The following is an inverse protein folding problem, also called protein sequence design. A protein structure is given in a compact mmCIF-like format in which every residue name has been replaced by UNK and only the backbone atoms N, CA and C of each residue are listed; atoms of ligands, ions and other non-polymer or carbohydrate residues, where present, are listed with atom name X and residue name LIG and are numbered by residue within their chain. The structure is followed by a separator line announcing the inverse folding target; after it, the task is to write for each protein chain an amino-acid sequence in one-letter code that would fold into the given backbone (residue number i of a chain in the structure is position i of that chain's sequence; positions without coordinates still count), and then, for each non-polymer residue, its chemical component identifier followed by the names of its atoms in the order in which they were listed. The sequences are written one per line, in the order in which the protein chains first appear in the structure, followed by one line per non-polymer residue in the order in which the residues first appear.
data_IF_015816843774
#
_entry.id   IF_015816843774
#
_cell.length_a   1.000
_cell.length_b   1.000
_cell.length_c   1.000
_cell.angle_alpha   90.00
_cell.angle_beta   90.00
_cell.angle_gamma   90.00
#
_symmetry.space_group_name_H-M   'P 1'
#
loop_
_entity.id
_entity.type
_entity.pdbx_description
1 polymer ?
#
# COMPACT_ATOMS: atom_id res chain seq x y z
N UNK A 1 15.88 39.11 14.67
CA UNK A 1 15.92 38.16 15.87
C UNK A 1 16.04 36.55 15.70
N UNK A 2 16.87 35.85 15.03
CA UNK A 2 16.63 34.75 14.82
C UNK A 2 17.68 33.96 15.78
N UNK A 3 18.43 34.90 16.27
CA UNK A 3 19.65 34.23 16.90
C UNK A 3 19.57 33.90 18.65
N UNK A 4 17.98 33.52 18.85
CA UNK A 4 17.55 33.50 19.96
C UNK A 4 17.09 31.42 20.27
N UNK A 5 17.15 31.11 18.90
CA UNK A 5 16.64 29.77 19.06
C UNK A 5 17.92 28.67 19.12
N UNK A 6 17.24 27.83 20.44
CA UNK A 6 18.48 26.69 19.98
C UNK A 6 18.62 25.40 20.08
N UNK A 7 17.11 25.10 19.83
CA UNK A 7 16.81 24.02 19.40
C UNK A 7 15.48 23.78 18.55
N UNK A 8 14.93 23.03 17.71
CA UNK A 8 13.35 22.53 17.00
C UNK A 8 13.19 21.52 17.50
N UNK A 9 11.36 21.03 17.97
CA UNK A 9 11.20 20.16 18.16
C UNK A 9 10.66 19.52 17.29
N UNK A 10 10.70 18.03 16.46
CA UNK A 10 10.10 17.68 15.53
C UNK A 10 8.89 16.84 16.03
N UNK A 11 7.33 17.30 15.54
CA UNK A 11 6.41 16.12 15.92
C UNK A 11 5.74 15.54 14.55
N UNK A 12 5.23 14.28 14.75
CA UNK A 12 5.23 13.05 13.74
C UNK A 12 3.43 12.96 14.03
N UNK A 13 2.50 12.41 13.17
CA UNK A 13 1.08 12.05 13.62
C UNK A 13 1.22 10.80 11.99
N UNK A 14 1.06 9.70 12.57
CA UNK A 14 0.68 8.99 11.42
C UNK A 14 -0.56 8.74 10.37
N UNK A 15 -1.56 9.90 10.80
CA UNK A 15 -2.84 9.96 10.31
C UNK A 15 -3.28 11.02 10.46
N UNK A 16 -1.91 12.17 10.59
CA UNK A 16 -2.05 13.50 10.00
C UNK A 16 -3.21 14.28 11.11
N UNK A 17 -3.90 13.85 11.83
CA UNK A 17 -5.11 14.08 12.75
C UNK A 17 -5.19 14.73 14.01
N UNK A 18 -5.18 16.12 14.06
CA UNK A 18 -4.34 16.73 15.03
C UNK A 18 -4.03 15.95 16.89
N UNK A 19 -4.87 15.08 16.97
CA UNK A 19 -5.11 14.75 18.54
C UNK A 19 -3.52 13.32 18.00
N UNK A 20 -3.08 12.89 17.06
CA UNK A 20 -2.57 12.17 17.14
C UNK A 20 -1.01 12.48 17.06
N UNK A 21 -0.56 13.60 16.82
CA UNK A 21 0.58 14.61 16.88
C UNK A 21 1.50 13.90 18.14
N UNK A 22 2.57 13.47 18.42
CA UNK A 22 3.30 13.05 19.26
C UNK A 22 4.89 14.32 19.03
N UNK A 23 5.42 14.17 19.81
CA UNK A 23 7.19 14.77 19.77
C UNK A 23 8.13 13.12 19.65
N UNK A 24 8.36 13.71 18.56
CA UNK A 24 9.27 12.37 17.59
C UNK A 24 10.62 12.63 18.40
N UNK A 25 11.24 14.03 17.97
CA UNK A 25 12.36 13.98 18.44
C UNK A 25 12.82 15.74 18.78
N UNK A 26 14.14 16.20 18.81
CA UNK A 26 14.44 17.46 19.20
C UNK A 26 15.68 17.41 18.62
N UNK A 27 16.16 18.48 18.01
CA UNK A 27 17.20 18.59 17.17
C UNK A 27 17.78 20.43 16.87
N UNK A 28 19.35 20.17 16.77
CA UNK A 28 19.88 21.71 16.93
C UNK A 28 20.46 21.86 15.54
N UNK A 29 19.83 21.05 14.47
CA UNK A 29 20.22 21.33 13.00
C UNK A 29 18.80 21.81 11.88
N UNK A 30 19.23 22.31 11.24
CA UNK A 30 18.14 22.54 10.34
C UNK A 30 17.25 21.64 9.40
N UNK A 31 17.94 20.25 9.76
CA UNK A 31 17.42 19.17 8.67
C UNK A 31 16.93 18.24 9.64
N UNK A 32 16.21 16.91 9.82
CA UNK A 32 16.34 15.53 10.65
C UNK A 32 15.93 14.55 9.73
N UNK A 33 16.17 13.81 10.07
CA UNK A 33 16.11 12.42 9.13
C UNK A 33 15.19 11.39 10.12
N UNK A 34 13.59 11.40 9.73
CA UNK A 34 13.03 9.83 10.45
C UNK A 34 13.67 8.35 9.70
N UNK A 35 13.85 7.70 11.01
CA UNK A 35 14.63 6.27 9.89
C UNK A 35 12.68 5.82 10.25
N UNK A 36 11.95 5.87 9.17
CA UNK A 36 10.90 4.82 8.74
C UNK A 36 11.26 3.36 7.75
N UNK A 37 10.91 2.59 8.25
CA UNK A 37 11.24 1.35 7.93
C UNK A 37 10.15 0.57 6.78
N UNK A 38 9.30 0.75 6.95
CA UNK A 38 7.67 0.46 6.50
C UNK A 38 6.81 0.93 5.92
N UNK A 39 6.90 2.64 6.18
CA UNK A 39 5.97 3.28 5.49
C UNK A 39 5.80 4.32 5.65
N UNK A 40 6.30 5.39 4.52
CA UNK A 40 6.64 6.68 4.86
C UNK A 40 5.40 7.79 5.23
N UNK A 41 3.95 7.16 4.91
CA UNK A 41 3.03 7.99 5.39
C UNK A 41 3.22 8.64 7.20
N UNK A 42 2.34 9.85 6.91
CA UNK A 42 2.34 11.04 8.30
C UNK A 42 2.76 12.70 7.69
N UNK A 43 2.56 12.84 8.73
CA UNK A 43 2.69 14.50 8.75
C UNK A 43 3.59 15.02 9.68
N UNK A 44 4.05 16.03 9.66
CA UNK A 44 4.91 17.05 10.36
C UNK A 44 4.69 17.61 10.65
N UNK A 45 5.18 18.39 12.14
CA UNK A 45 5.33 19.67 12.67
C UNK A 45 6.52 20.28 13.24
N UNK A 46 6.75 21.49 13.28
CA UNK A 46 7.56 21.71 14.32
C UNK A 46 7.39 22.91 14.57
N UNK A 47 8.50 22.79 15.99
CA UNK A 47 8.14 24.22 16.65
C UNK A 47 9.90 24.65 17.11
N UNK A 48 10.20 25.90 17.09
CA UNK A 48 11.06 26.39 17.62
C UNK A 48 11.57 26.53 19.56
N UNK A 49 12.44 26.53 19.88
CA UNK A 49 12.58 26.48 21.62
C UNK A 49 13.83 27.61 21.31
N UNK A 50 13.68 28.72 22.52
CA UNK A 50 14.35 29.94 22.99
C UNK A 50 15.35 29.47 23.83
N UNK A 51 16.25 30.18 24.01
CA UNK A 51 17.30 30.24 25.27
C UNK A 51 16.44 30.58 26.75
N UNK A 52 15.23 30.93 26.93
CA UNK A 52 14.39 31.15 27.95
C UNK A 52 13.55 29.84 28.38
N UNK A 53 13.39 29.13 27.39
CA UNK A 53 12.75 27.96 27.04
C UNK A 53 11.07 27.98 26.84
N UNK A 54 11.37 28.94 25.86
CA UNK A 54 9.65 29.09 25.67
C UNK A 54 9.54 28.78 24.21
N UNK A 55 8.89 28.10 23.86
CA UNK A 55 8.34 27.45 22.79
C UNK A 55 7.66 28.01 21.93
N UNK A 56 7.72 27.92 20.52
CA UNK A 56 6.77 28.69 19.54
C UNK A 56 5.17 27.70 19.22
N UNK A 57 4.48 28.72 18.45
CA UNK A 57 3.57 27.74 17.88
C UNK A 57 3.84 26.81 17.09
N UNK A 58 3.13 25.94 16.48
CA UNK A 58 3.26 25.14 15.29
C UNK A 58 3.27 25.64 13.97
N UNK A 59 4.75 25.30 13.52
CA UNK A 59 4.60 25.13 12.14
C UNK A 59 3.19 24.77 11.42
N UNK A 60 3.33 25.32 9.90
CA UNK A 60 2.09 24.72 9.08
C UNK A 60 2.44 22.94 9.30
N UNK A 61 1.02 22.41 8.75
CA UNK A 61 1.39 20.84 8.54
C UNK A 61 2.20 20.32 6.98
N UNK A 62 3.12 19.74 7.21
CA UNK A 62 3.58 18.98 5.83
C UNK A 62 3.23 17.37 6.12
N UNK A 63 2.93 17.19 5.19
CA UNK A 63 2.69 15.45 5.17
C UNK A 63 2.52 14.89 3.88
N UNK A 64 3.56 13.62 3.99
CA UNK A 64 4.07 12.55 2.72
C UNK A 64 2.97 11.32 2.82
N UNK A 65 2.87 10.98 1.77
CA UNK A 65 1.50 9.33 1.69
C UNK A 65 2.43 8.47 1.18
N UNK A 66 2.23 6.97 1.36
CA UNK A 66 2.80 6.33 0.32
C UNK A 66 2.49 6.15 -1.00
N UNK A 67 3.22 5.05 -1.84
CA UNK A 67 3.09 5.40 -2.86
C UNK A 67 1.94 3.95 -3.89
N UNK A 68 0.61 3.66 -2.94
CA UNK A 68 0.28 2.22 -3.40
C UNK A 68 -0.03 1.89 -4.85
N UNK A 69 0.45 0.25 -4.91
CA UNK A 69 0.31 -0.44 -6.15
C UNK A 69 -0.55 -1.88 -6.56
N UNK A 70 -1.03 -1.52 -6.81
CA UNK A 70 -1.98 -3.34 -7.05
C UNK A 70 -2.43 -3.20 -8.84
N UNK A 71 -1.71 -4.33 -9.08
CA UNK A 71 -2.48 -4.49 -10.69
C UNK A 71 -2.96 -5.73 -10.87
N UNK A 72 -3.81 -6.21 -11.44
CA UNK A 72 -4.04 -7.31 -11.75
C UNK A 72 -3.84 -7.89 -13.84
N UNK A 73 -3.23 -9.48 -13.46
CA UNK A 73 -3.09 -9.67 -14.83
C UNK A 73 -4.84 -9.65 -15.45
N UNK A 74 -4.81 -10.01 -17.07
CA UNK A 74 -6.00 -10.12 -17.34
C UNK A 74 -6.40 -11.79 -17.92
N UNK A 75 -5.82 -12.44 -17.70
CA UNK A 75 -4.95 -13.63 -18.61
C UNK A 75 -3.93 -14.59 -18.06
N UNK A 76 -3.90 -15.96 -17.42
CA UNK A 76 -3.62 -17.28 -16.77
C UNK A 76 -3.61 -18.25 -17.38
N UNK A 77 -2.68 -19.48 -17.72
CA UNK A 77 -3.21 -20.60 -18.18
C UNK A 77 -2.47 -21.74 -16.58
N UNK A 78 -3.19 -22.29 -16.41
CA UNK A 78 -2.48 -23.25 -15.41
C UNK A 78 -2.50 -24.67 -15.75
N UNK A 79 -1.53 -24.67 -16.71
CA UNK A 79 -0.90 -25.83 -17.30
C UNK A 79 0.38 -26.75 -16.89
N UNK A 80 0.36 -25.82 -15.86
CA UNK A 80 2.05 -26.44 -15.11
C UNK A 80 3.29 -26.47 -16.13
N UNK A 81 3.57 -25.35 -16.50
CA UNK A 81 4.72 -25.50 -17.27
C UNK A 81 5.52 -24.13 -16.45
N UNK A 82 4.89 -23.66 -15.19
CA UNK A 82 6.01 -22.67 -14.31
C UNK A 82 5.15 -21.70 -14.66
N UNK A 83 5.03 -21.05 -16.26
CA UNK A 83 4.94 -19.58 -16.93
C UNK A 83 3.17 -19.24 -16.47
N UNK A 84 2.60 -17.79 -15.76
CA UNK A 84 1.35 -17.58 -15.55
C UNK A 84 0.54 -18.95 -15.12
N UNK A 85 0.86 -19.97 -14.62
CA UNK A 85 0.24 -20.72 -13.92
C UNK A 85 -0.88 -20.25 -12.73
N UNK A 86 -0.90 -19.03 -11.99
CA UNK A 86 -1.34 -18.72 -11.54
C UNK A 86 -2.03 -17.57 -11.65
N UNK A 87 -3.28 -17.18 -11.01
CA UNK A 87 -3.30 -15.70 -11.06
C UNK A 87 -3.23 -14.56 -9.63
N UNK A 88 -2.34 -13.86 -10.24
CA UNK A 88 -1.55 -13.44 -9.23
C UNK A 88 -1.45 -11.91 -9.41
N UNK A 89 -1.05 -10.79 -8.47
CA UNK A 89 -0.42 -9.42 -8.68
C UNK A 89 0.26 -9.23 -9.57
N UNK A 90 0.43 -8.29 -10.80
CA UNK A 90 1.72 -8.17 -11.55
C UNK A 90 3.42 -8.15 -10.63
N UNK A 91 4.18 -8.94 -10.47
CA UNK A 91 5.19 -8.53 -9.85
C UNK A 91 6.08 -7.94 -11.45
N UNK A 92 6.33 -6.59 -12.28
CA UNK A 92 7.48 -6.66 -13.23
C UNK A 92 8.79 -6.29 -12.24
N UNK A 93 9.63 -7.29 -12.73
CA UNK A 93 11.09 -7.54 -12.45
C UNK A 93 11.97 -6.16 -13.56
N UNK A 94 10.99 -5.07 -13.10
CA UNK A 94 11.47 -4.00 -14.36
C UNK A 94 13.64 -3.57 -13.53
N UNK A 95 14.15 -3.61 -14.94
CA UNK A 95 15.71 -3.40 -14.54
C UNK A 95 15.05 -1.99 -13.76
N UNK A 96 16.14 -2.00 -12.80
CA UNK A 96 16.46 -0.54 -11.92
C UNK A 96 17.08 0.21 -12.94
N UNK A 97 16.57 1.48 -13.60
CA UNK A 97 17.08 2.42 -14.22
C UNK A 97 17.26 3.47 -12.71
N UNK A 98 18.39 3.93 -12.11
CA UNK A 98 18.76 4.84 -11.88
C UNK A 98 19.01 4.60 -10.44
N UNK A 99 18.31 2.94 -9.93
CA UNK A 99 18.56 2.76 -8.44
C UNK A 99 17.50 2.73 -7.64
N UNK A 100 16.27 3.34 -8.28
CA UNK A 100 14.70 3.74 -7.79
C UNK A 100 14.23 1.86 -8.48
N UNK A 101 13.93 0.82 -7.69
CA UNK A 101 12.84 -0.51 -8.22
C UNK A 101 11.59 0.35 -9.15
N UNK A 102 11.85 0.09 -9.70
CA UNK A 102 10.06 0.28 -11.12
C UNK A 102 9.45 -1.01 -10.99
N UNK A 103 9.55 -1.45 -10.16
CA UNK A 103 8.90 -2.78 -9.79
C UNK A 103 7.43 -2.24 -9.88
N UNK A 104 6.47 -2.96 -10.31
CA UNK A 104 4.96 -3.32 -10.56
C UNK A 104 4.73 -3.92 -9.50
N UNK A 105 5.68 -4.47 -8.22
CA UNK A 105 5.26 -4.57 -7.04
C UNK A 105 4.21 -4.74 -6.30
N UNK A 106 3.12 -5.29 -6.21
CA UNK A 106 2.12 -4.60 -5.03
C UNK A 106 2.51 -4.42 -3.52
N UNK A 107 2.70 -3.15 -3.37
CA UNK A 107 2.89 -2.67 -2.31
C UNK A 107 2.26 -1.70 -1.02
N UNK A 108 2.02 -1.79 0.45
CA UNK A 108 1.54 -0.63 0.75
C UNK A 108 0.14 -1.31 0.92
N UNK A 109 0.14 -2.43 0.79
CA UNK A 109 -1.61 -3.91 0.70
C UNK A 109 -1.91 -3.87 2.42
N UNK A 110 -2.66 -3.23 2.80
CA UNK A 110 -3.34 -3.82 4.31
C UNK A 110 -4.35 -5.39 4.35
N UNK A 111 -5.00 -5.05 3.46
CA UNK A 111 -6.03 -6.03 3.26
C UNK A 111 -6.53 -6.65 1.74
N UNK A 112 -6.75 -7.14 1.20
CA UNK A 112 -7.23 -7.93 -0.01
C UNK A 112 -8.53 -8.93 -0.05
N UNK A 113 -9.95 -8.37 -0.40
CA UNK A 113 -11.08 -9.36 -0.79
C UNK A 113 -10.87 -9.42 -2.26
N UNK A 114 -11.04 -10.83 -2.76
CA UNK A 114 -11.04 -11.02 -4.17
C UNK A 114 -12.17 -11.89 -3.96
N UNK A 115 -13.19 -11.95 -5.12
CA UNK A 115 -14.08 -12.57 -5.28
C UNK A 115 -14.23 -13.11 -7.34
N UNK A 116 -14.39 -14.27 -7.44
CA UNK A 116 -14.10 -14.52 -9.20
C UNK A 116 -15.81 -14.92 -9.30
N UNK A 117 -16.54 -14.65 -10.34
CA UNK A 117 -17.75 -15.36 -11.27
C UNK A 117 -17.73 -15.55 -12.08
N UNK A 118 -18.71 -16.65 -12.78
CA UNK A 118 -18.95 -17.01 -13.88
C UNK A 118 -19.60 -16.07 -15.18
N UNK A 119 -19.54 -16.59 -16.09
CA UNK A 119 -20.48 -15.56 -17.00
C UNK A 119 -22.33 -15.40 -16.57
N UNK A 120 -22.63 -16.34 -15.92
CA UNK A 120 -23.56 -16.26 -15.11
C UNK A 120 -23.97 -15.46 -13.66
N UNK A 121 -22.55 -15.02 -13.53
CA UNK A 121 -22.61 -14.50 -11.87
C UNK A 121 -22.88 -14.89 -10.83
N UNK A 122 -22.56 -16.81 -11.31
CA UNK A 122 -22.25 -17.41 -9.71
C UNK A 122 -20.73 -17.08 -9.24
N UNK A 123 -20.41 -17.24 -7.96
CA UNK A 123 -19.31 -16.93 -7.49
C UNK A 123 -19.04 -18.68 -7.21
N UNK A 124 -17.39 -18.45 -8.09
CA UNK A 124 -16.40 -19.80 -8.43
C UNK A 124 -15.73 -19.65 -7.17
N UNK A 125 -15.41 -18.77 -7.00
CA UNK A 125 -13.95 -18.61 -6.23
C UNK A 125 -13.75 -16.95 -5.70
N UNK A 126 -13.54 -17.24 -3.93
CA UNK A 126 -13.27 -16.48 -3.07
C UNK A 126 -11.68 -16.04 -2.03
N UNK A 127 -10.71 -15.48 -2.02
CA UNK A 127 -9.91 -14.70 -1.31
C UNK A 127 -9.79 -14.23 -0.33
N UNK A 128 -9.73 -13.77 0.83
CA UNK A 128 -9.45 -12.76 1.69
C UNK A 128 -7.85 -12.94 2.49
N UNK A 129 -7.15 -11.78 2.04
CA UNK A 129 -5.44 -11.84 2.84
C UNK A 129 -5.72 -10.42 3.48
N UNK A 130 -4.85 -10.55 4.82
CA UNK A 130 -4.39 -9.99 5.59
C UNK A 130 -3.32 -9.90 6.30
N UNK A 131 -2.79 -8.47 7.01
CA UNK A 131 -1.04 -8.37 7.00
C UNK A 131 -0.41 -8.91 7.01
N UNK A 132 -0.85 -10.18 7.55
CA UNK A 132 -0.08 -11.01 8.63
C UNK A 132 0.57 -12.49 7.61
N UNK A 133 -0.43 -12.06 6.29
CA UNK A 133 -0.13 -13.82 5.94
C UNK A 133 0.62 -13.23 4.22
N UNK A 134 1.49 -13.97 4.33
CA UNK A 134 2.69 -13.76 3.34
C UNK A 134 2.07 -13.93 1.39
N UNK A 135 1.23 -14.04 1.59
CA UNK A 135 0.36 -14.62 0.25
C UNK A 135 -1.03 -13.38 -0.25
N UNK A 136 0.05 -13.00 -1.16
CA UNK A 136 -1.61 -11.80 -2.19
C UNK A 136 -2.45 -12.68 -2.74
N UNK A 137 -3.36 -12.87 -3.71
CA UNK A 137 -4.37 -13.53 -4.14
C UNK A 137 -3.37 -14.22 -5.05
N UNK A 138 -3.97 -15.81 -4.76
CA UNK A 138 -3.02 -17.11 -5.66
C UNK A 138 -4.14 -17.82 -6.47
N UNK A 139 -4.62 -17.79 -7.33
CA UNK A 139 -5.69 -18.57 -7.73
C UNK A 139 -5.11 -19.32 -8.93
N UNK A 140 -5.50 -20.82 -8.92
CA UNK A 140 -4.94 -21.89 -9.77
C UNK A 140 -6.06 -22.32 -10.71
N UNK A 141 -6.83 -21.72 -10.89
CA UNK A 141 -8.21 -21.99 -11.68
C UNK A 141 -9.31 -22.92 -11.57
N UNK A 142 -8.90 -23.03 -10.22
CA UNK A 142 -9.67 -24.10 -9.90
C UNK A 142 -10.82 -23.42 -8.69
N UNK A 143 -12.50 -24.06 -8.48
CA UNK A 143 -13.60 -23.35 -7.21
C UNK A 143 -13.16 -23.52 -6.06
N UNK A 144 -13.68 -23.09 -5.01
CA UNK A 144 -13.63 -22.84 -3.72
C UNK A 144 -13.59 -24.73 -2.98
N UNK A 145 -13.93 -25.51 -4.23
CA UNK A 145 -14.27 -27.03 -3.88
C UNK A 145 -13.04 -27.58 -4.19
N UNK A 146 -12.01 -27.56 -4.73
CA UNK A 146 -10.64 -27.44 -5.47
C UNK A 146 -10.73 -28.13 -7.03
N UNK A 147 -12.36 -28.38 -7.65
CA UNK A 147 -12.27 -28.64 -8.98
C UNK A 147 -12.03 -27.59 -9.84
N UNK A 148 -11.34 -28.26 -10.66
CA UNK A 148 -10.78 -27.26 -12.03
C UNK A 148 -12.13 -26.69 -12.64
N UNK A 149 -11.97 -25.45 -13.06
CA UNK A 149 -12.82 -24.58 -13.69
C UNK A 149 -12.58 -24.64 -15.63
N UNK A 150 -13.59 -24.69 -16.12
CA UNK A 150 -13.28 -24.69 -17.60
C UNK A 150 -12.73 -23.52 -18.37
N UNK A 151 -11.99 -23.71 -19.49
CA UNK A 151 -11.32 -22.60 -19.74
C UNK A 151 -12.43 -21.53 -20.15
N UNK A 152 -12.06 -20.21 -20.20
CA UNK A 152 -13.19 -19.40 -20.33
C UNK A 152 -12.94 -18.17 -20.32
N UNK A 153 -14.03 -17.14 -20.23
CA UNK A 153 -14.04 -15.53 -19.65
C UNK A 153 -14.72 -15.67 -18.13
N UNK A 154 -14.15 -15.58 -17.09
CA UNK A 154 -14.71 -14.72 -15.58
C UNK A 154 -14.40 -13.38 -15.52
N UNK A 155 -15.63 -13.00 -14.45
CA UNK A 155 -15.28 -11.31 -13.56
C UNK A 155 -14.49 -11.85 -12.41
N UNK A 156 -14.77 -10.52 -12.15
CA UNK A 156 -13.49 -10.28 -10.62
C UNK A 156 -14.17 -9.24 -10.13
N UNK A 157 -14.46 -9.15 -8.88
CA UNK A 157 -14.37 -8.45 -7.87
C UNK A 157 -13.30 -7.71 -6.88
N UNK A 158 -12.68 -6.97 -6.76
CA UNK A 158 -11.13 -6.92 -5.72
C UNK A 158 -11.65 -5.54 -4.86
N UNK A 159 -11.47 -5.81 -3.33
CA UNK A 159 -11.78 -4.63 -2.55
C UNK A 159 -10.06 -4.82 -1.88
N UNK A 160 -9.60 -3.85 -2.18
CA UNK A 160 -8.15 -3.41 -1.71
C UNK A 160 -8.07 -2.35 -0.46
N UNK A 161 -7.54 -2.27 0.54
CA UNK A 161 -7.26 -1.39 1.48
C UNK A 161 -5.99 -1.51 1.26
N UNK A 162 -5.61 -0.22 0.91
CA UNK A 162 -3.94 0.67 1.40
C UNK A 162 -3.73 1.35 2.77
N UNK A 163 -2.15 1.43 3.12
CA UNK A 163 -1.86 1.62 3.85
C UNK A 163 -1.64 3.42 3.63
N UNK A 164 -2.27 3.96 3.59
CA UNK A 164 -2.43 5.61 3.41
C UNK A 164 -2.53 6.31 4.03
N UNK A 165 -2.81 7.70 4.51
CA UNK A 165 -3.36 8.64 4.95
C UNK A 165 -4.65 8.67 4.78
N UNK A 166 -5.96 8.62 5.72
CA UNK A 166 -7.11 8.49 5.70
C UNK A 166 -7.67 9.51 4.38
N UNK A 167 -6.83 10.76 4.39
CA UNK A 167 -7.37 11.37 3.18
C UNK A 167 -7.63 11.07 1.48
N UNK A 168 -6.45 10.27 1.36
CA UNK A 168 -6.51 9.41 0.20
C UNK A 168 -6.75 8.11 -0.12
N UNK A 169 -8.05 8.33 0.81
CA UNK A 169 -8.85 7.07 0.38
C UNK A 169 -8.05 5.64 0.01
N UNK A 170 -7.97 5.46 1.75
CA UNK A 170 -7.11 4.20 1.67
C UNK A 170 -8.14 2.62 0.86
N UNK A 171 -9.39 2.75 0.65
CA UNK A 171 -9.66 1.89 -0.19
C UNK A 171 -10.61 1.56 -1.46
N UNK A 172 -9.96 0.59 -2.08
CA UNK A 172 -10.19 0.80 -3.74
C UNK A 172 -10.88 -0.71 -4.07
N UNK A 173 -12.06 -0.44 -4.99
CA UNK A 173 -12.88 -1.68 -5.79
C UNK A 173 -11.65 -1.61 -7.17
N UNK A 174 -11.20 -2.78 -7.21
CA UNK A 174 -10.97 -3.10 -8.83
C UNK A 174 -12.10 -3.74 -9.67
N UNK A 175 -12.50 -3.84 -10.82
CA UNK A 175 -13.45 -4.64 -11.15
C UNK A 175 -13.11 -5.02 -12.60
N UNK A 176 -12.65 -6.42 -13.01
CA UNK A 176 -12.62 -6.63 -14.49
C UNK A 176 -13.20 -7.99 -14.83
N UNK A 177 -11.87 -9.05 -15.78
CA UNK A 177 -12.77 -10.10 -16.54
C UNK A 177 -10.72 -10.89 -16.83
N UNK A 178 -11.31 -11.96 -16.39
CA UNK A 178 -10.02 -12.87 -16.80
C UNK A 178 -10.22 -14.14 -17.42
N UNK A 179 -9.28 -13.96 -18.63
CA UNK A 179 -9.41 -15.11 -19.31
C UNK A 179 -8.63 -16.31 -18.90
N UNK A 180 -9.09 -17.20 -18.52
CA UNK A 180 -8.59 -18.61 -17.95
C UNK A 180 -8.18 -19.16 -19.29
N UNK A 181 -7.17 -19.61 -19.38
CA UNK A 181 -6.50 -20.43 -20.70
C UNK A 181 -6.35 -21.95 -20.08
N UNK A 182 -6.10 -22.81 -21.00
CA UNK A 182 -5.35 -24.08 -20.61
C UNK A 182 -4.20 -24.75 -21.27
#
# INVERSE_FOLDING_TARGET
CDDDVIYFRVYFSPTGLDQDFYLLDSTVATSYQHPILNSFKGCYRITAVDRSLNESDFSNTDCIDNCPQFILPNAFSPNGDGINDTFTPLYNKGESVLGFDNSNCPRFILEVSFKVFDRAGKEVFDFQFEKESSTLIHWDGKNNAGSPLAAGIYFYVSEVIFDVLPSAQPTKTYKGWIQLLK
#
